data_IF_791808858072
#
_entry.id   IF_791808858072
#
_cell.length_a   1.000
_cell.length_b   1.000
_cell.length_c   1.000
_cell.angle_alpha   90.00
_cell.angle_beta   90.00
_cell.angle_gamma   90.00
#
_symmetry.space_group_name_H-M   'P 1'
#
loop_
_entity.id
_entity.type
_entity.pdbx_description
1 polymer ?
#
# COMPACT_ATOMS: atom_id res chain seq x y z
N UNK A 1 21.87 40.35 -29.76
CA UNK A 1 21.64 38.76 -30.14
C UNK A 1 23.04 38.19 -30.53
N UNK A 2 24.02 38.00 -30.37
CA UNK A 2 25.49 37.47 -30.72
C UNK A 2 25.98 36.57 -29.24
N UNK A 3 25.51 36.66 -28.14
CA UNK A 3 26.41 35.94 -27.56
C UNK A 3 26.02 34.48 -27.34
N UNK A 4 24.95 34.37 -27.41
CA UNK A 4 24.70 32.65 -26.85
C UNK A 4 24.62 31.52 -27.92
N UNK A 5 25.37 31.56 -29.45
CA UNK A 5 25.77 31.02 -30.17
C UNK A 5 26.46 30.78 -30.17
N UNK A 6 27.80 31.45 -29.57
CA UNK A 6 29.09 31.20 -29.06
C UNK A 6 29.45 29.85 -28.32
N UNK A 7 28.11 29.94 -27.34
CA UNK A 7 28.63 29.15 -25.99
C UNK A 7 27.86 27.77 -25.94
N UNK A 8 27.12 27.65 -27.13
CA UNK A 8 26.73 26.31 -27.32
C UNK A 8 27.34 25.47 -28.58
N UNK A 9 28.47 26.33 -29.40
CA UNK A 9 29.46 25.60 -29.94
C UNK A 9 30.94 24.86 -29.32
N UNK A 10 31.09 26.06 -28.11
CA UNK A 10 32.21 25.38 -27.26
C UNK A 10 32.08 24.59 -26.83
N UNK A 11 31.02 23.76 -26.01
CA UNK A 11 30.33 22.53 -25.33
C UNK A 11 30.06 21.43 -26.26
N UNK A 12 30.30 21.68 -27.77
CA UNK A 12 29.96 20.42 -28.40
C UNK A 12 31.34 20.09 -29.01
N UNK A 13 31.71 21.10 -29.04
CA UNK A 13 33.73 20.26 -29.35
C UNK A 13 34.20 19.60 -28.05
N UNK A 14 33.83 20.16 -27.13
CA UNK A 14 35.05 19.73 -25.91
C UNK A 14 34.22 18.05 -25.32
N UNK A 15 32.78 17.99 -25.85
CA UNK A 15 32.13 16.23 -25.90
C UNK A 15 32.23 15.43 -26.99
N UNK A 16 32.82 15.43 -28.29
CA UNK A 16 33.69 15.14 -29.52
C UNK A 16 34.96 14.72 -29.04
N UNK A 17 35.35 15.40 -27.87
CA UNK A 17 36.72 15.24 -28.07
C UNK A 17 36.91 14.18 -26.72
N UNK A 18 36.02 13.74 -26.11
CA UNK A 18 36.22 12.84 -24.67
C UNK A 18 35.53 11.22 -25.47
N UNK A 19 35.19 11.46 -26.48
CA UNK A 19 34.51 9.81 -26.91
C UNK A 19 35.47 9.48 -27.85
N UNK A 20 36.52 10.14 -28.25
CA UNK A 20 37.48 9.87 -29.45
C UNK A 20 39.06 9.38 -28.75
N UNK A 21 39.20 9.01 -27.09
CA UNK A 21 40.39 9.11 -26.81
C UNK A 21 39.85 7.53 -25.26
N UNK A 22 39.34 6.41 -25.78
CA UNK A 22 38.94 5.10 -24.78
C UNK A 22 38.69 4.27 -25.83
N UNK A 23 39.82 4.09 -27.19
CA UNK A 23 39.47 2.53 -27.60
C UNK A 23 41.29 1.84 -26.75
N UNK A 24 40.90 1.55 -25.79
CA UNK A 24 42.12 0.67 -25.25
C UNK A 24 40.87 -0.75 -24.36
N UNK A 25 41.91 -1.78 -25.11
CA UNK A 25 41.24 -3.40 -25.36
C UNK A 25 41.37 -3.55 -23.56
N UNK A 26 39.90 -3.94 -22.94
CA UNK A 26 40.10 -4.52 -22.03
C UNK A 26 39.00 -5.94 -22.04
N UNK A 27 39.81 -7.05 -22.27
CA UNK A 27 39.36 -8.31 -22.10
C UNK A 27 38.19 -8.73 -20.89
N UNK A 28 37.07 -8.47 -21.24
CA UNK A 28 35.74 -9.11 -20.15
C UNK A 28 36.18 -9.98 -19.49
N UNK A 29 36.05 -9.80 -18.20
CA UNK A 29 35.60 -11.10 -16.74
C UNK A 29 34.85 -12.32 -18.16
N UNK A 30 35.31 -13.17 -17.89
CA UNK A 30 34.48 -14.59 -18.17
C UNK A 30 32.94 -14.47 -17.24
N UNK A 31 31.80 -15.07 -17.73
CA UNK A 31 31.02 -14.83 -16.65
C UNK A 31 31.66 -16.16 -16.02
N UNK A 32 31.50 -15.53 -14.55
CA UNK A 32 31.56 -16.98 -13.61
C UNK A 32 30.41 -17.99 -13.32
N UNK A 33 30.61 -18.86 -13.74
CA UNK A 33 29.63 -19.76 -13.81
C UNK A 33 29.36 -20.10 -12.00
N UNK A 34 27.85 -19.38 -12.22
CA UNK A 34 27.05 -19.87 -10.77
C UNK A 34 27.66 -21.19 -10.20
N UNK A 35 28.46 -21.62 -9.90
CA UNK A 35 27.46 -23.09 -8.94
C UNK A 35 26.47 -23.05 -8.41
N UNK A 36 25.47 -23.82 -8.93
CA UNK A 36 23.99 -24.36 -8.32
C UNK A 36 24.72 -24.32 -6.94
N UNK A 37 24.37 -24.04 -5.65
CA UNK A 37 24.14 -24.35 -4.46
C UNK A 37 23.26 -25.18 -3.96
N UNK A 38 23.60 -26.69 -3.91
CA UNK A 38 22.79 -27.52 -3.62
C UNK A 38 22.24 -27.41 -2.05
N UNK A 39 21.76 -26.17 -2.08
CA UNK A 39 20.98 -25.54 -0.97
C UNK A 39 19.78 -25.39 -1.00
N UNK A 40 18.56 -25.98 -0.14
CA UNK A 40 17.03 -24.98 -0.40
C UNK A 40 16.66 -24.00 -1.19
N UNK A 41 15.89 -23.10 -1.71
CA UNK A 41 15.85 -21.69 -1.99
C UNK A 41 15.82 -21.01 -1.04
N UNK A 42 16.11 -19.61 -1.10
CA UNK A 42 15.96 -18.49 0.00
C UNK A 42 14.74 -19.03 0.76
N UNK A 43 14.12 -18.77 1.91
CA UNK A 43 13.20 -18.10 2.70
C UNK A 43 12.65 -16.94 2.66
N UNK A 44 11.21 -15.92 3.20
CA UNK A 44 11.31 -14.98 3.18
C UNK A 44 10.84 -14.48 4.63
N UNK A 45 10.92 -13.43 4.81
CA UNK A 45 10.90 -12.56 5.94
C UNK A 45 9.80 -11.54 5.69
N UNK A 46 8.54 -11.67 5.91
CA UNK A 46 7.14 -10.94 6.33
C UNK A 46 7.48 -9.71 7.51
N UNK A 47 7.04 -8.86 7.32
CA UNK A 47 6.33 -8.33 8.52
C UNK A 47 5.87 -6.82 8.38
N UNK A 48 5.02 -6.80 9.13
CA UNK A 48 3.90 -5.55 9.27
C UNK A 48 2.45 -6.64 8.19
N UNK A 49 1.46 -5.41 8.53
CA UNK A 49 0.36 -5.59 7.34
C UNK A 49 -0.52 -7.00 7.73
N UNK A 50 -1.32 -6.60 8.91
CA UNK A 50 -2.14 -7.94 9.63
C UNK A 50 -2.65 -8.87 8.14
N UNK A 51 -3.61 -8.90 7.58
CA UNK A 51 -3.64 -9.56 6.54
C UNK A 51 -3.32 -10.03 5.11
N UNK A 52 -2.73 -8.66 4.80
CA UNK A 52 -2.12 -8.75 4.25
C UNK A 52 -0.60 -10.01 4.07
N UNK A 53 0.62 -9.76 5.19
CA UNK A 53 1.04 -10.48 6.03
C UNK A 53 0.68 -12.52 5.99
N UNK A 54 -0.14 -11.91 6.15
CA UNK A 54 -1.35 -13.78 6.53
C UNK A 54 -1.13 -14.36 4.61
N UNK A 55 -1.92 -13.49 3.68
CA UNK A 55 -1.73 -13.53 2.28
C UNK A 55 -0.23 -13.89 1.76
N UNK A 56 0.49 -13.11 2.19
CA UNK A 56 1.68 -13.10 1.67
C UNK A 56 2.78 -14.81 2.32
N UNK A 57 1.92 -15.18 3.43
CA UNK A 57 3.00 -16.38 4.54
C UNK A 57 2.05 -17.65 3.39
N UNK A 58 0.50 -17.49 3.76
CA UNK A 58 0.20 -18.27 2.35
C UNK A 58 0.73 -19.04 1.17
N UNK A 59 0.48 -17.77 0.47
CA UNK A 59 1.18 -18.18 -0.99
C UNK A 59 2.48 -18.67 -0.95
N UNK A 60 3.47 -18.20 -0.02
CA UNK A 60 4.82 -18.65 -0.52
C UNK A 60 4.92 -20.40 0.35
N UNK A 61 4.24 -20.48 1.59
CA UNK A 61 4.36 -21.64 2.20
C UNK A 61 3.76 -22.61 1.55
N UNK A 62 2.05 -22.39 0.18
CA UNK A 62 1.50 -23.52 -0.05
C UNK A 62 2.65 -23.73 -1.24
N UNK A 63 3.37 -23.09 -1.98
CA UNK A 63 4.57 -23.52 -2.77
C UNK A 63 5.50 -24.11 -2.13
N UNK A 64 5.78 -24.14 -0.43
CA UNK A 64 6.99 -24.70 0.01
C UNK A 64 8.02 -23.88 0.72
N UNK A 65 7.61 -22.87 0.38
CA UNK A 65 9.01 -21.80 0.40
C UNK A 65 8.84 -20.88 2.29
N UNK A 66 9.98 -21.33 2.97
CA UNK A 66 10.08 -21.15 4.67
C UNK A 66 10.01 -20.10 4.27
N UNK A 67 8.57 -19.55 5.43
CA UNK A 67 8.53 -18.19 5.69
C UNK A 67 8.42 -17.87 7.42
N UNK A 68 9.34 -16.70 7.38
CA UNK A 68 9.19 -16.36 9.06
C UNK A 68 8.32 -15.09 9.07
N UNK A 69 7.97 -14.94 10.52
CA UNK A 69 7.06 -13.62 10.16
C UNK A 69 7.68 -12.42 11.74
N UNK A 70 7.74 -11.63 11.30
CA UNK A 70 8.48 -10.44 12.43
C UNK A 70 6.56 -9.86 12.90
N UNK A 71 6.94 -9.99 14.14
CA UNK A 71 5.67 -8.91 14.87
C UNK A 71 5.88 -8.01 15.80
N UNK A 72 4.93 -7.02 15.38
CA UNK A 72 5.35 -6.10 16.27
C UNK A 72 3.64 -5.54 16.74
N UNK A 73 2.65 -5.40 15.86
CA UNK A 73 1.80 -4.77 15.55
C UNK A 73 0.57 -6.18 15.74
N UNK A 74 -0.17 -6.56 14.71
CA UNK A 74 -1.11 -7.43 14.24
C UNK A 74 -0.56 -8.94 14.19
N UNK A 75 -0.72 -10.15 15.29
CA UNK A 75 0.14 -11.17 15.23
C UNK A 75 -0.98 -12.40 14.36
N UNK A 76 -1.95 -12.22 13.77
CA UNK A 76 -2.84 -12.93 13.06
C UNK A 76 -1.82 -13.79 11.97
N UNK A 77 -0.52 -13.44 11.03
CA UNK A 77 -0.05 -14.47 10.51
C UNK A 77 1.08 -14.96 11.25
N UNK A 78 1.29 -15.04 12.36
CA UNK A 78 1.75 -16.08 13.50
C UNK A 78 1.01 -17.30 13.60
N UNK A 79 -0.14 -17.62 13.71
CA UNK A 79 -1.05 -18.72 13.44
C UNK A 79 -1.22 -19.66 12.54
N UNK A 80 -1.02 -18.70 11.17
CA UNK A 80 -0.78 -19.84 9.79
C UNK A 80 0.31 -20.99 10.62
N UNK A 81 -0.45 -22.07 9.49
CA UNK A 81 0.90 -23.15 9.56
C UNK A 81 1.65 -23.24 8.57
N UNK A 82 1.82 -22.29 7.54
CA UNK A 82 2.83 -21.79 6.63
C UNK A 82 3.85 -20.63 7.53
N UNK A 83 3.15 -20.55 8.58
CA UNK A 83 4.68 -19.54 9.12
C UNK A 83 5.65 -20.36 9.97
N UNK A 84 6.88 -20.86 9.51
CA UNK A 84 7.91 -22.01 9.87
C UNK A 84 8.45 -21.53 11.45
N UNK A 85 8.44 -19.80 11.30
CA UNK A 85 9.27 -19.26 12.48
C UNK A 85 8.24 -18.16 13.06
N UNK A 86 7.80 -17.45 13.92
CA UNK A 86 7.56 -16.15 14.13
C UNK A 86 8.55 -15.50 15.36
N UNK A 87 9.42 -14.43 14.81
CA UNK A 87 10.04 -13.60 16.04
C UNK A 87 9.25 -11.95 16.46
N UNK A 88 9.28 -11.81 17.62
CA UNK A 88 9.20 -10.65 18.07
C UNK A 88 10.25 -9.40 17.87
N UNK A 89 9.98 -7.95 16.98
CA UNK A 89 10.93 -7.24 17.36
C UNK A 89 9.80 -5.86 17.60
N UNK A 90 11.29 -4.81 17.80
CA UNK A 90 10.53 -3.38 18.20
C UNK A 90 9.37 -2.68 17.05
N UNK A 91 9.43 -2.70 16.43
CA UNK A 91 8.54 -2.04 15.17
C UNK A 91 9.74 -1.01 14.60
N UNK A 92 8.86 -0.58 12.89
CA UNK A 92 9.48 0.23 12.05
C UNK A 92 9.61 1.45 12.37
N UNK A 93 9.13 2.27 13.73
CA UNK A 93 9.00 3.51 13.45
C UNK A 93 10.38 3.83 14.59
N UNK A 94 10.99 2.75 15.31
CA UNK A 94 12.00 2.87 16.47
C UNK A 94 13.63 3.08 15.51
N UNK A 95 14.12 4.45 16.71
CA UNK A 95 15.59 4.60 16.11
C UNK A 95 16.27 3.34 16.11
N UNK A 96 17.23 3.06 14.75
CA UNK A 96 17.75 1.65 15.13
C UNK A 96 16.98 0.85 14.15
N UNK A 97 15.72 0.65 13.84
CA UNK A 97 14.54 -0.41 13.19
C UNK A 97 15.60 -1.28 11.75
N UNK A 98 16.31 -0.54 11.57
CA UNK A 98 17.41 -1.00 9.70
C UNK A 98 18.05 -2.10 10.77
N UNK A 99 19.03 -1.52 11.86
CA UNK A 99 20.20 -2.09 12.30
C UNK A 99 19.57 -3.53 12.90
N UNK A 100 18.45 -3.34 13.49
CA UNK A 100 18.00 -4.60 14.06
C UNK A 100 17.20 -5.50 13.38
N UNK A 101 16.79 -5.24 12.05
CA UNK A 101 16.59 -6.07 10.85
C UNK A 101 17.73 -6.93 10.35
N UNK A 102 19.15 -5.82 10.35
CA UNK A 102 20.61 -6.90 9.95
C UNK A 102 21.06 -7.87 10.80
N UNK A 103 20.53 -7.29 12.33
CA UNK A 103 21.16 -8.22 13.62
C UNK A 103 20.24 -9.27 13.80
N UNK A 104 19.08 -9.26 12.98
CA UNK A 104 18.02 -10.44 13.33
C UNK A 104 18.46 -11.40 11.93
N UNK A 105 18.52 -10.94 11.14
CA UNK A 105 19.30 -12.04 9.72
C UNK A 105 20.30 -12.65 10.08
N UNK A 106 21.57 -11.86 10.85
CA UNK A 106 22.79 -12.58 11.10
C UNK A 106 23.28 -13.08 12.25
N UNK A 107 21.70 -12.90 13.24
CA UNK A 107 22.04 -14.22 14.97
C UNK A 107 21.11 -15.10 14.24
N UNK A 108 19.99 -15.25 12.32
CA UNK A 108 19.67 -16.27 12.73
C UNK A 108 19.91 -17.00 11.21
N UNK A 109 20.52 -16.39 10.51
CA UNK A 109 21.36 -16.72 9.07
C UNK A 109 20.25 -16.80 8.01
N UNK A 110 19.80 -15.80 7.72
CA UNK A 110 18.66 -14.90 6.96
C UNK A 110 19.26 -14.05 6.06
N UNK A 111 21.00 -14.53 5.70
CA UNK A 111 21.00 -13.32 4.23
C UNK A 111 20.57 -14.23 3.41
N UNK A 112 20.41 -13.26 2.08
CA UNK A 112 19.53 -13.84 0.93
C UNK A 112 18.45 -14.36 0.66
N UNK A 113 17.57 -13.96 1.54
CA UNK A 113 16.33 -14.03 2.07
C UNK A 113 15.54 -13.10 1.34
N UNK A 114 14.10 -12.97 0.68
CA UNK A 114 13.63 -11.97 0.13
C UNK A 114 12.40 -11.38 1.99
N UNK A 115 12.92 -10.04 1.50
CA UNK A 115 12.37 -9.46 2.50
C UNK A 115 10.71 -8.54 1.86
N UNK A 116 10.21 -8.92 3.07
CA UNK A 116 8.35 -8.47 2.46
C UNK A 116 7.76 -7.60 3.55
N UNK A 117 7.79 -6.53 3.32
CA UNK A 117 7.07 -5.67 3.80
C UNK A 117 5.37 -5.14 3.36
N UNK A 118 4.54 -5.47 4.34
CA UNK A 118 3.64 -5.76 4.17
C UNK A 118 2.16 -4.59 4.78
N UNK A 119 3.33 -3.60 5.47
CA UNK A 119 2.39 -2.28 6.63
C UNK A 119 3.43 -1.04 5.56
N UNK A 120 2.73 0.18 5.45
CA UNK A 120 3.07 0.96 4.85
C UNK A 120 4.58 1.52 5.93
N UNK A 121 4.45 1.35 6.86
CA UNK A 121 6.17 1.95 7.70
C UNK A 121 7.15 1.05 7.88
N UNK A 122 6.59 0.01 7.64
CA UNK A 122 7.86 -1.43 7.01
C UNK A 122 8.32 -0.56 5.60
N UNK A 123 7.07 -0.56 4.75
CA UNK A 123 7.89 -0.51 3.56
C UNK A 123 8.98 0.77 3.43
N UNK A 124 8.41 1.96 4.00
CA UNK A 124 9.01 2.67 4.40
C UNK A 124 10.39 2.99 4.44
N UNK A 125 10.55 2.01 5.70
CA UNK A 125 12.08 1.83 6.71
C UNK A 125 12.83 0.85 5.59
N UNK A 126 12.21 -0.15 4.87
CA UNK A 126 13.28 -0.76 3.30
C UNK A 126 13.29 0.33 2.53
N UNK A 127 12.42 0.61 2.24
CA UNK A 127 12.90 2.25 0.96
C UNK A 127 13.78 2.52 1.58
N UNK A 128 13.90 3.87 2.35
CA UNK A 128 14.51 4.92 3.16
C UNK A 128 15.89 4.04 3.64
N UNK A 129 16.38 2.83 3.77
CA UNK A 129 17.65 2.11 4.09
C UNK A 129 17.71 0.99 3.19
N UNK A 130 17.37 1.40 1.83
CA UNK A 130 17.05 0.19 0.59
C UNK A 130 19.32 -0.07 0.76
N UNK A 131 20.08 0.57 0.86
CA UNK A 131 21.16 0.06 0.20
C UNK A 131 21.58 -0.14 1.39
N UNK A 132 21.66 -0.15 2.92
CA UNK A 132 22.06 -0.95 3.94
C UNK A 132 21.26 -2.70 4.01
N UNK A 133 19.93 -2.91 3.92
CA UNK A 133 19.19 -3.98 3.40
C UNK A 133 19.51 -4.50 2.56
N UNK A 134 19.49 -3.74 1.50
CA UNK A 134 19.56 -4.60 0.30
C UNK A 134 21.06 -5.86 0.14
N UNK A 135 22.28 -5.21 1.34
CA UNK A 135 24.02 -6.03 1.43
C UNK A 135 23.47 -7.30 2.12
N UNK A 136 22.14 -7.50 2.56
CA UNK A 136 21.59 -8.56 3.44
C UNK A 136 20.31 -9.68 3.14
N UNK A 137 19.64 -8.65 2.42
CA UNK A 137 18.47 -9.54 1.77
C UNK A 137 18.32 -9.01 0.29
N UNK A 138 17.32 -9.84 0.20
CA UNK A 138 16.70 -9.70 -1.69
C UNK A 138 14.74 -8.62 -1.37
N UNK A 139 15.43 -7.60 -2.02
CA UNK A 139 14.13 -6.61 -1.15
C UNK A 139 12.97 -6.43 -2.25
N UNK A 140 11.80 -6.18 -1.90
CA UNK A 140 10.53 -6.34 -2.89
C UNK A 140 9.92 -5.18 -3.66
N UNK A 141 11.20 -3.98 -2.43
CA UNK A 141 10.38 -2.67 -2.48
C UNK A 141 11.71 -1.97 -3.10
N UNK A 142 10.87 -1.03 -3.54
CA UNK A 142 11.45 0.46 -4.54
C UNK A 142 12.45 1.46 -3.20
N UNK A 143 13.79 1.65 -4.11
CA UNK A 143 14.70 2.86 -3.35
C UNK A 143 13.64 3.52 -3.16
N UNK A 144 13.83 4.48 -1.80
CA UNK A 144 13.44 5.60 -1.44
C UNK A 144 13.18 7.20 -2.61
N UNK A 145 14.10 6.99 -3.60
CA UNK A 145 14.21 7.67 -4.72
C UNK A 145 12.79 7.56 -5.34
N UNK A 146 12.08 6.34 -5.44
CA UNK A 146 11.04 5.95 -6.28
C UNK A 146 9.97 5.81 -5.31
N UNK A 147 10.24 4.85 -4.26
CA UNK A 147 8.83 4.81 -3.19
C UNK A 147 7.92 6.15 -2.69
N UNK A 148 9.28 7.46 -2.95
CA UNK A 148 8.76 8.59 -2.07
C UNK A 148 7.60 9.45 -2.55
N UNK A 149 7.23 8.73 -4.21
CA UNK A 149 6.25 9.06 -4.73
C UNK A 149 5.30 8.19 -5.02
N UNK A 150 4.98 7.37 -4.09
CA UNK A 150 3.97 6.80 -3.49
C UNK A 150 3.62 7.33 -2.16
N UNK A 151 4.44 7.92 -1.45
CA UNK A 151 4.01 8.18 -0.03
C UNK A 151 4.06 9.59 0.30
N UNK A 152 4.35 10.37 -0.64
CA UNK A 152 3.76 11.88 -0.42
C UNK A 152 2.61 12.14 -1.77
N UNK A 153 1.69 12.52 -0.91
CA UNK A 153 0.38 13.19 -1.87
C UNK A 153 1.10 13.91 -2.66
N UNK A 154 1.52 15.17 -2.17
CA UNK A 154 1.82 15.77 -3.06
C UNK A 154 2.86 15.84 -3.87
N UNK A 155 3.96 14.89 -4.14
CA UNK A 155 4.65 14.14 -5.37
C UNK A 155 3.66 13.56 -6.13
N UNK A 156 2.76 12.73 -5.54
CA UNK A 156 1.39 12.33 -6.32
C UNK A 156 0.86 13.02 -7.16
N UNK A 157 0.66 14.03 -7.11
CA UNK A 157 -0.35 14.67 -7.55
C UNK A 157 0.13 15.40 -8.23
N UNK A 158 1.30 15.90 -8.17
CA UNK A 158 1.97 16.93 -9.24
C UNK A 158 2.39 16.37 -10.25
N UNK A 159 3.14 14.73 -9.83
CA UNK A 159 3.47 14.08 -11.29
C UNK A 159 2.06 13.48 -12.10
N UNK A 160 0.70 13.29 -11.36
CA UNK A 160 -0.64 13.38 -11.83
C UNK A 160 -1.07 14.60 -12.88
N UNK A 161 -0.61 15.60 -12.65
CA UNK A 161 -1.26 17.25 -13.16
C UNK A 161 -0.37 17.11 -14.25
N UNK A 162 1.11 16.69 -14.08
CA UNK A 162 2.00 16.79 -15.19
C UNK A 162 1.80 15.75 -16.46
N UNK A 163 1.34 14.81 -16.22
CA UNK A 163 0.71 13.36 -17.35
C UNK A 163 -0.40 13.48 -17.36
N UNK A 164 -1.05 14.37 -17.48
CA UNK A 164 -2.47 14.60 -17.36
C UNK A 164 -3.64 13.65 -16.78
N UNK A 165 -3.15 12.47 -15.68
CA UNK A 165 -4.09 11.97 -14.92
C UNK A 165 -4.88 13.04 -14.14
N UNK A 166 -6.20 12.42 -13.65
CA UNK A 166 -7.09 13.43 -13.08
C UNK A 166 -6.60 12.81 -11.34
N UNK A 167 -6.97 13.79 -10.58
CA UNK A 167 -6.97 14.17 -9.38
C UNK A 167 -7.98 14.83 -8.61
N UNK A 168 -7.63 14.36 -7.19
CA UNK A 168 -8.76 15.71 -6.79
C UNK A 168 -8.18 16.79 -6.09
N UNK A 169 -9.00 18.16 -6.67
CA UNK A 169 -8.64 19.15 -5.88
C UNK A 169 -7.87 18.92 -4.39
N UNK A 170 -6.45 19.41 -4.22
CA UNK A 170 -6.45 19.12 -2.97
C UNK A 170 -5.68 20.73 -2.61
N UNK A 171 -5.59 21.24 -1.82
CA UNK A 171 -4.82 22.70 -1.23
C UNK A 171 -4.50 22.33 0.55
N UNK A 172 -3.02 23.00 0.46
CA UNK A 172 -2.59 22.61 1.54
C UNK A 172 -2.25 24.42 2.71
N UNK A 173 -2.85 24.45 3.67
CA UNK A 173 -2.73 25.41 4.17
C UNK A 173 -1.99 25.93 4.75
N UNK A 174 -1.33 26.83 4.87
CA UNK A 174 -0.33 27.46 6.26
C UNK A 174 -0.69 27.84 7.25
N UNK A 175 -1.81 27.88 7.46
CA UNK A 175 -2.57 28.41 8.58
C UNK A 175 -3.80 28.65 8.45
N UNK A 176 -4.26 28.95 10.14
CA UNK A 176 -6.19 29.19 9.75
C UNK A 176 -6.60 30.54 9.40
N UNK A 177 -5.59 31.28 8.22
CA UNK A 177 -6.39 32.28 7.71
C UNK A 177 -6.13 31.72 6.50
N UNK A 178 -5.94 31.37 5.76
CA UNK A 178 -5.43 30.52 4.55
C UNK A 178 -6.38 29.83 4.53
N UNK A 179 -7.04 28.58 5.67
CA UNK A 179 -8.26 28.09 5.63
C UNK A 179 -9.77 28.81 5.22
N UNK A 180 -9.62 30.15 5.84
CA UNK A 180 -10.95 31.03 6.03
C UNK A 180 -10.92 31.89 4.49
N UNK A 181 -9.88 32.33 3.84
CA UNK A 181 -9.52 32.78 2.54
C UNK A 181 -9.57 31.43 1.22
N UNK A 182 -9.22 30.51 1.43
CA UNK A 182 -9.50 29.64 0.42
C UNK A 182 -10.81 29.07 -0.35
N UNK A 183 -10.47 29.59 -1.75
CA UNK A 183 -11.95 29.07 -2.87
C UNK A 183 -12.00 27.79 -2.60
N UNK A 184 -13.08 26.95 -2.46
CA UNK A 184 -13.37 25.83 -3.09
C UNK A 184 -14.89 25.43 -2.73
N UNK A 185 -15.42 24.20 -3.86
CA UNK A 185 -16.56 23.93 -3.99
C UNK A 185 -16.40 22.58 -2.49
N UNK A 186 -17.60 23.01 -1.68
CA UNK A 186 -18.44 22.36 -0.72
C UNK A 186 -19.14 21.36 -1.77
N UNK A 187 -19.45 19.76 -0.38
CA UNK A 187 -18.26 19.59 0.46
C UNK A 187 -17.05 19.29 0.50
N UNK A 188 -16.02 19.47 1.21
CA UNK A 188 -14.80 19.01 1.08
C UNK A 188 -14.30 18.07 2.43
N UNK A 189 -13.14 17.72 2.69
CA UNK A 189 -12.84 16.98 3.31
C UNK A 189 -11.39 17.01 3.86
N UNK A 190 -10.92 17.36 4.86
CA UNK A 190 -9.51 17.47 5.61
C UNK A 190 -9.09 16.14 6.36
N UNK A 191 -7.90 16.10 5.80
CA UNK A 191 -6.92 14.91 6.14
C UNK A 191 -5.61 15.42 6.72
N UNK A 192 -4.87 14.39 7.69
CA UNK A 192 -3.48 14.84 7.62
C UNK A 192 -2.94 14.47 6.88
N UNK A 193 -1.65 14.89 6.08
CA UNK A 193 -0.69 14.94 5.49
C UNK A 193 0.32 14.09 5.59
N UNK A 194 0.29 13.19 6.46
CA UNK A 194 1.23 12.01 6.69
C UNK A 194 0.43 11.36 8.02
N UNK A 195 0.14 9.89 8.04
CA UNK A 195 -0.18 8.99 8.71
C UNK A 195 0.29 8.40 9.76
N UNK A 196 1.72 8.84 9.87
CA UNK A 196 2.70 7.95 10.91
C UNK A 196 2.40 9.41 12.51
N UNK A 197 2.13 10.25 12.50
CA UNK A 197 1.65 11.25 13.29
C UNK A 197 0.81 11.19 14.42
N UNK A 198 -0.18 10.03 14.18
CA UNK A 198 -0.76 10.15 14.94
C UNK A 198 -1.36 9.05 15.75
N UNK A 199 -0.62 9.46 17.39
CA UNK A 199 -0.36 8.53 18.67
C UNK A 199 -1.88 8.70 19.14
N UNK A 200 -3.07 8.90 17.95
CA UNK A 200 -4.28 9.44 19.07
C UNK A 200 -5.17 7.87 18.19
N UNK A 201 -5.99 7.45 18.76
CA UNK A 201 -7.48 6.53 18.85
C UNK A 201 -7.96 7.59 17.85
N UNK A 202 -7.45 8.52 16.88
CA UNK A 202 -8.39 9.02 15.97
C UNK A 202 -9.76 8.23 15.29
N UNK A 203 -10.82 8.11 15.49
CA UNK A 203 -12.12 7.80 15.14
C UNK A 203 -11.91 7.87 13.45
N UNK A 204 -11.70 9.70 12.90
CA UNK A 204 -11.69 9.95 11.60
C UNK A 204 -10.56 9.64 11.14
N UNK A 205 -10.60 9.47 10.38
CA UNK A 205 -9.54 9.60 8.84
C UNK A 205 -9.50 10.63 8.35
N UNK A 206 -10.83 11.02 8.30
CA UNK A 206 -11.08 12.53 7.59
C UNK A 206 -12.07 12.98 8.35
N UNK A 207 -12.54 14.45 8.06
CA UNK A 207 -13.35 15.45 8.75
C UNK A 207 -13.82 15.89 7.49
N UNK A 208 -15.58 15.69 7.10
CA UNK A 208 -16.15 16.41 6.15
C UNK A 208 -16.51 18.05 6.95
N UNK A 209 -16.65 18.73 6.03
CA UNK A 209 -16.77 20.01 6.00
C UNK A 209 -17.89 20.20 4.49
N UNK A 210 -19.19 20.56 4.87
CA UNK A 210 -20.37 21.08 4.07
C UNK A 210 -20.42 22.53 3.82
N UNK A 211 -19.78 23.26 4.48
CA UNK A 211 -19.55 24.96 4.80
C UNK A 211 -18.41 25.26 5.44
N UNK A 212 -18.63 26.87 5.00
CA UNK A 212 -17.43 27.20 5.56
C UNK A 212 -16.76 27.60 7.18
N UNK A 213 -18.29 27.49 7.66
CA UNK A 213 -18.29 27.45 9.39
C UNK A 213 -17.79 25.86 9.87
N UNK A 214 -18.02 24.95 9.38
CA UNK A 214 -17.95 23.49 9.36
C UNK A 214 -16.05 23.56 9.04
N UNK A 215 -15.51 23.89 7.73
CA UNK A 215 -14.64 23.96 7.22
C UNK A 215 -13.82 24.00 8.52
N UNK A 216 -13.77 25.44 8.97
CA UNK A 216 -13.02 26.15 9.91
C UNK A 216 -12.39 25.30 11.32
N UNK A 217 -14.07 24.86 11.82
CA UNK A 217 -14.54 24.14 12.85
C UNK A 217 -13.41 22.70 12.92
N UNK A 218 -13.79 22.36 12.30
CA UNK A 218 -12.74 21.08 11.54
C UNK A 218 -11.16 21.06 11.33
N UNK A 219 -11.36 21.96 10.89
CA UNK A 219 -9.95 22.72 10.53
C UNK A 219 -9.09 22.67 12.35
N UNK A 220 -9.78 23.43 13.19
CA UNK A 220 -9.24 23.68 14.43
C UNK A 220 -9.42 22.53 15.28
N UNK A 221 -10.24 21.54 15.07
CA UNK A 221 -9.67 20.24 15.68
C UNK A 221 -8.47 19.23 14.54
N UNK A 222 -9.10 19.51 13.77
CA UNK A 222 -7.75 18.51 13.52
C UNK A 222 -6.25 19.07 13.56
N UNK A 223 -6.15 20.32 13.59
CA UNK A 223 -4.74 20.96 13.92
C UNK A 223 -4.26 20.70 15.19
N UNK A 224 -5.42 20.84 15.97
CA UNK A 224 -5.00 20.59 18.02
C UNK A 224 -4.36 18.87 18.04
N UNK A 225 -4.48 18.55 16.81
CA UNK A 225 -4.45 16.61 16.85
C UNK A 225 -3.06 16.14 16.33
N UNK A 226 -3.06 17.05 15.35
CA UNK A 226 -1.98 16.70 13.69
C UNK A 226 -1.10 17.62 13.80
N UNK A 227 -1.09 18.97 14.42
CA UNK A 227 -0.53 20.08 13.68
C UNK A 227 -1.18 20.79 12.56
N UNK A 228 -0.89 22.82 12.65
CA UNK A 228 -1.70 23.29 11.21
C UNK A 228 -0.99 22.99 9.79
N UNK A 229 0.29 22.45 10.08
CA UNK A 229 1.08 22.20 8.81
C UNK A 229 0.56 20.75 8.15
N UNK A 230 -0.06 19.90 9.21
CA UNK A 230 0.19 18.38 8.47
C UNK A 230 -1.46 18.20 8.00
N UNK A 231 -2.36 19.39 7.63
CA UNK A 231 -4.00 19.39 7.42
C UNK A 231 -3.71 19.22 5.41
N UNK A 232 -4.36 18.53 4.96
CA UNK A 232 -4.91 18.60 3.45
C UNK A 232 -6.23 19.34 3.41
N UNK A 233 -6.89 20.08 2.80
CA UNK A 233 -8.00 20.04 2.43
C UNK A 233 -8.25 19.68 0.96
N UNK A 234 -8.87 18.46 0.83
CA UNK A 234 -9.61 17.91 -0.58
C UNK A 234 -11.33 17.66 -0.90
N UNK A 235 -11.36 17.92 -1.90
CA UNK A 235 -12.66 18.03 -2.46
C UNK A 235 -12.79 15.99 -1.99
N UNK A 236 -14.63 16.58 -1.72
CA UNK A 236 -14.87 15.12 -1.27
C UNK A 236 -15.65 14.75 -2.82
N UNK A 237 -15.14 13.30 -3.49
CA UNK A 237 -15.60 12.66 -4.56
C UNK A 237 -16.81 12.16 -4.21
N UNK A 238 -17.99 12.05 -4.92
CA UNK A 238 -19.15 11.84 -4.67
C UNK A 238 -19.38 10.12 -4.89
N UNK A 239 -20.25 9.58 -4.43
CA UNK A 239 -20.47 8.13 -4.65
C UNK A 239 -19.56 7.04 -3.12
N UNK A 240 -20.23 6.22 -2.99
CA UNK A 240 -19.53 5.17 -1.96
C UNK A 240 -18.36 4.45 -1.85
N UNK A 241 -18.29 3.38 -1.55
CA UNK A 241 -16.77 2.18 -1.43
C UNK A 241 -17.22 1.74 -3.23
N UNK A 242 -18.30 1.54 -3.76
CA UNK A 242 -18.38 0.42 -5.33
C UNK A 242 -17.66 1.49 -6.17
N UNK A 243 -17.76 3.40 -5.74
CA UNK A 243 -16.70 4.03 -7.17
C UNK A 243 -15.62 4.13 -7.08
N UNK A 244 -14.62 3.25 -6.11
CA UNK A 244 -13.60 3.17 -5.37
C UNK A 244 -12.59 1.95 -6.70
N UNK A 245 -11.64 2.05 -7.18
CA UNK A 245 -11.20 1.43 -8.03
C UNK A 245 -9.50 1.27 -7.63
N UNK A 246 -8.75 -0.32 -8.00
CA UNK A 246 -7.67 -0.25 -7.77
C UNK A 246 -6.94 -0.78 -8.67
N UNK A 247 -5.61 -0.82 -9.33
CA UNK A 247 -5.20 -1.58 -10.25
C UNK A 247 -3.88 -2.11 -8.86
N UNK A 248 -3.75 -2.87 -9.66
CA UNK A 248 -2.95 -3.92 -8.39
C UNK A 248 -1.99 -4.30 -9.44
N UNK A 249 -0.62 -4.65 -9.17
CA UNK A 249 0.64 -5.18 -9.76
C UNK A 249 1.81 -5.53 -8.92
N UNK A 250 2.87 -6.17 -10.00
CA UNK A 250 4.11 -6.01 -9.82
C UNK A 250 4.58 -5.71 -11.20
N UNK A 251 5.59 -4.18 -11.15
CA UNK A 251 6.08 -3.65 -12.12
C UNK A 251 7.95 -4.17 -12.10
N UNK A 252 8.22 -4.66 -13.17
CA UNK A 252 9.91 -4.40 -12.96
C UNK A 252 10.09 -4.32 -14.56
N UNK A 253 11.55 -3.53 -14.59
CA UNK A 253 12.02 -2.58 -15.93
C UNK A 253 10.92 -1.75 -16.41
N UNK A 254 10.14 -1.24 -15.88
CA UNK A 254 9.29 0.06 -16.60
C UNK A 254 8.11 -0.89 -17.30
N UNK A 255 7.74 -1.95 -17.03
CA UNK A 255 6.73 -2.81 -17.28
C UNK A 255 5.56 -3.80 -16.13
N UNK A 256 4.91 -3.58 -16.26
CA UNK A 256 3.94 -4.34 -15.83
C UNK A 256 4.53 -6.00 -16.07
N UNK A 257 4.64 -7.08 -14.80
CA UNK A 257 4.71 -8.19 -15.30
C UNK A 257 3.32 -9.33 -14.59
N UNK A 258 2.84 -8.45 -13.49
CA UNK A 258 1.62 -9.12 -13.28
C UNK A 258 0.52 -8.41 -13.02
N UNK A 259 -0.65 -8.64 -13.37
CA UNK A 259 -1.81 -7.04 -13.06
C UNK A 259 -3.17 -7.56 -12.98
N UNK A 260 -3.98 -6.57 -12.36
CA UNK A 260 -5.17 -6.63 -12.06
C UNK A 260 -5.95 -5.73 -11.86
N UNK A 261 -7.16 -5.24 -12.30
CA UNK A 261 -7.71 -4.30 -12.04
C UNK A 261 -9.08 -4.74 -10.77
N UNK A 262 -9.08 -4.27 -9.89
CA UNK A 262 -10.27 -4.72 -8.69
C UNK A 262 -11.29 -3.24 -8.24
N UNK A 263 -12.70 -3.55 -7.67
CA UNK A 263 -13.16 -2.46 -7.20
C UNK A 263 -13.73 -2.84 -5.87
N UNK A 264 -13.90 -1.91 -5.54
CA UNK A 264 -14.14 -1.69 -3.75
C UNK A 264 -15.51 -1.69 -3.47
N UNK A 265 -16.53 -3.09 -3.23
CA UNK A 265 -17.92 -3.06 -3.54
C UNK A 265 -18.38 -2.54 -2.09
N UNK A 266 -17.81 -3.43 -1.18
CA UNK A 266 -17.87 -2.95 0.68
C UNK A 266 -16.74 -2.27 1.21
N UNK A 267 -16.91 -1.50 2.22
CA UNK A 267 -16.03 -0.89 2.63
C UNK A 267 -16.63 -0.51 4.50
N UNK A 268 -15.61 -0.79 5.41
CA UNK A 268 -15.84 -0.33 7.16
C UNK A 268 -15.24 0.55 7.63
N UNK A 269 -15.43 1.18 8.12
CA UNK A 269 -17.10 2.13 8.08
C UNK A 269 -17.33 2.56 6.61
N UNK A 270 -18.57 2.78 6.67
CA UNK A 270 -19.15 3.02 5.39
C UNK A 270 -18.64 4.23 4.57
N UNK A 271 -19.23 5.66 6.05
CA UNK A 271 -18.56 6.54 5.20
C UNK A 271 -16.88 6.72 5.58
N UNK A 272 -15.93 7.63 4.37
CA UNK A 272 -14.35 7.48 4.19
C UNK A 272 -13.87 6.05 5.03
N UNK A 273 -14.57 4.56 4.23
CA UNK A 273 -13.90 3.66 4.54
C UNK A 273 -12.33 3.51 5.07
N UNK A 274 -11.82 2.81 6.24
CA UNK A 274 -10.61 2.35 6.64
C UNK A 274 -10.09 0.81 5.86
N UNK A 275 -11.23 0.65 5.74
CA UNK A 275 -10.35 -1.36 5.26
C UNK A 275 -11.65 -1.45 3.90
N UNK A 276 -11.16 -2.17 3.12
CA UNK A 276 -12.11 -2.94 2.10
C UNK A 276 -12.66 -3.82 3.00
N UNK A 277 -13.77 -4.37 2.92
CA UNK A 277 -14.75 -5.54 3.07
C UNK A 277 -14.88 -6.67 1.93
N UNK A 278 -15.16 -5.89 1.20
CA UNK A 278 -15.64 -7.28 -0.28
C UNK A 278 -15.01 -6.25 -1.16
N UNK A 279 -13.99 -6.91 -2.02
CA UNK A 279 -13.49 -6.26 -3.23
C UNK A 279 -13.26 -7.48 -4.49
N UNK A 280 -13.95 -6.92 -5.81
CA UNK A 280 -14.13 -7.85 -7.07
C UNK A 280 -13.03 -7.63 -8.25
N UNK A 281 -13.20 -8.41 -8.68
CA UNK A 281 -12.13 -7.91 -9.92
C UNK A 281 -12.74 -7.56 -10.67
N UNK A 282 -12.75 -6.59 -11.76
CA UNK A 282 -12.89 -5.99 -12.83
C UNK A 282 -12.50 -5.89 -14.02
N UNK A 283 -12.48 -5.67 -15.37
CA UNK A 283 -12.40 -4.89 -16.34
C UNK A 283 -12.44 -3.48 -16.31
N UNK A 284 -11.30 -2.72 -16.17
CA UNK A 284 -11.55 -1.39 -16.22
C UNK A 284 -10.14 -0.39 -16.72
N UNK A 285 -10.42 -0.56 -18.15
CA UNK A 285 -9.32 -0.28 -19.47
C UNK A 285 -8.59 1.05 -18.72
N UNK A 286 -9.68 1.87 -18.10
CA UNK A 286 -8.99 3.51 -18.15
C UNK A 286 -8.33 3.49 -16.80
N UNK A 287 -8.72 2.92 -15.73
CA UNK A 287 -7.94 2.68 -14.36
C UNK A 287 -6.51 2.16 -14.64
N UNK A 288 -6.82 0.67 -15.38
CA UNK A 288 -5.55 0.08 -16.05
C UNK A 288 -4.17 1.21 -16.54
N UNK A 289 -4.81 1.98 -17.61
CA UNK A 289 -3.87 2.93 -18.52
C UNK A 289 -3.27 4.38 -17.42
N UNK A 290 -4.80 5.11 -16.97
CA UNK A 290 -3.94 5.62 -15.79
C UNK A 290 -2.60 5.16 -15.14
N UNK A 291 -2.65 3.93 -14.19
CA UNK A 291 -1.52 3.62 -13.43
C UNK A 291 -0.77 3.29 -13.90
N UNK A 292 -0.55 2.55 -15.41
CA UNK A 292 0.17 2.38 -16.01
C UNK A 292 1.06 3.55 -16.38
N UNK A 293 0.62 4.75 -16.71
CA UNK A 293 1.24 5.88 -17.34
C UNK A 293 1.68 6.14 -16.00
N UNK A 294 1.04 6.70 -14.71
CA UNK A 294 1.38 7.04 -13.77
C UNK A 294 2.60 5.78 -13.36
N UNK A 295 3.07 4.57 -12.72
CA UNK A 295 4.07 3.93 -12.60
C UNK A 295 5.24 3.96 -13.94
N UNK A 296 4.75 4.00 -15.05
CA UNK A 296 5.87 4.33 -16.02
C UNK A 296 6.54 5.70 -15.84
N UNK A 297 6.08 6.60 -15.54
CA UNK A 297 6.45 8.03 -15.39
C UNK A 297 7.66 8.63 -13.97
N UNK A 298 7.28 7.15 -13.14
CA UNK A 298 8.60 7.30 -12.08
C UNK A 298 9.46 6.31 -11.66
N UNK A 299 9.37 5.62 -13.19
CA UNK A 299 10.28 4.29 -12.81
C UNK A 299 10.03 3.28 -12.05
N UNK A 300 8.90 2.85 -11.86
CA UNK A 300 8.50 2.04 -10.19
C UNK A 300 8.87 0.78 -10.63
N UNK A 301 9.65 0.01 -9.72
CA UNK A 301 9.86 -1.22 -9.71
C UNK A 301 8.89 -1.90 -8.65
N UNK A 302 8.64 -2.91 -8.25
CA UNK A 302 8.37 -3.76 -7.40
C UNK A 302 6.26 -4.28 -7.24
N UNK A 303 6.37 -4.72 -6.03
CA UNK A 303 4.62 -4.72 -5.62
C UNK A 303 3.71 -3.12 -4.82
N UNK A 304 2.52 -2.93 -6.37
CA UNK A 304 1.81 -2.02 -6.26
C UNK A 304 0.49 -1.68 -5.95
N UNK A 305 -0.31 -1.33 -5.37
CA UNK A 305 -1.42 -0.61 -5.67
C UNK A 305 -1.94 0.50 -5.79
N UNK A 306 -2.32 0.95 -7.17
CA UNK A 306 -2.95 2.89 -7.18
C UNK A 306 -4.29 2.58 -7.31
N UNK A 307 -5.01 3.52 -6.55
CA UNK A 307 -6.12 3.34 -6.32
C UNK A 307 -6.60 4.63 -6.62
N UNK A 308 -7.89 4.80 -7.29
CA UNK A 308 -8.94 5.85 -8.07
C UNK A 308 -10.00 5.94 -7.68
N UNK A 309 -11.01 6.76 -7.83
CA UNK A 309 -11.96 6.88 -7.70
C UNK A 309 -12.93 7.37 -8.57
N UNK A 310 -14.33 6.97 -9.04
CA UNK A 310 -14.80 7.48 -10.26
C UNK A 310 -15.50 8.69 -9.89
N UNK A 311 -15.84 9.64 -10.21
CA UNK A 311 -16.31 10.62 -10.44
C UNK A 311 -17.28 11.56 -11.48
N UNK A 312 -18.67 11.02 -10.91
CA UNK A 312 -19.50 10.84 -11.53
C UNK A 312 -20.23 11.89 -12.32
N UNK A 313 -19.48 13.12 -11.52
CA UNK A 313 -19.83 14.84 -11.69
C UNK A 313 -19.08 15.00 -12.90
N UNK A 314 -17.92 14.40 -13.95
CA UNK A 314 -17.61 14.45 -14.79
C UNK A 314 -17.13 13.08 -15.85
N UNK A 315 -17.12 12.01 -15.61
CA UNK A 315 -17.06 10.61 -15.73
C UNK A 315 -15.33 10.55 -15.88
N UNK A 316 -14.41 10.87 -14.28
CA UNK A 316 -13.40 10.48 -14.38
C UNK A 316 -12.84 9.63 -13.43
N UNK A 317 -11.42 8.99 -13.58
CA UNK A 317 -11.17 8.24 -12.54
C UNK A 317 -10.13 9.35 -12.09
N UNK A 318 -10.17 9.68 -10.63
CA UNK A 318 -9.76 10.25 -9.97
C UNK A 318 -8.21 9.64 -9.28
N UNK A 319 -6.83 9.60 -9.59
CA UNK A 319 -5.99 8.67 -8.29
C UNK A 319 -6.16 9.48 -6.83
N UNK A 320 -6.16 8.30 -6.12
CA UNK A 320 -6.25 8.73 -4.57
C UNK A 320 -5.04 7.98 -3.97
N UNK A 321 -4.56 7.39 -4.14
CA UNK A 321 -3.40 6.67 -3.42
C UNK A 321 -2.43 5.88 -4.21
N UNK A 322 -1.48 5.85 -3.63
CA UNK A 322 0.09 4.54 -4.13
C UNK A 322 0.22 3.53 -3.05
N UNK A 323 -0.08 2.79 -2.93
CA UNK A 323 0.47 1.91 -1.97
C UNK A 323 1.51 0.96 -2.47
N UNK A 324 2.85 1.04 -1.77
CA UNK A 324 4.05 0.46 -2.51
C UNK A 324 4.28 -0.81 -1.59
N UNK A 325 3.72 -1.74 -1.17
CA UNK A 325 3.63 -2.48 -0.10
C UNK A 325 2.61 -3.37 -0.53
N UNK A 326 2.29 -4.73 0.42
CA UNK A 326 1.31 -5.97 0.33
C UNK A 326 0.05 -4.76 0.67
N UNK A 327 -0.98 -5.25 -0.24
CA UNK A 327 -2.06 -4.88 0.79
C UNK A 327 -3.04 -5.77 1.04
N UNK A 328 -4.10 -5.81 1.68
CA UNK A 328 -4.61 -6.38 2.43
C UNK A 328 -5.87 -7.60 1.74
N UNK A 329 -5.85 -7.05 0.76
CA UNK A 329 -6.62 -8.20 -0.24
C UNK A 329 -6.41 -8.23 -1.54
N UNK A 330 -4.91 -9.13 -1.01
CA UNK A 330 -3.66 -9.21 -2.13
C UNK A 330 -3.83 -10.68 -2.48
N UNK A 331 -4.57 -11.50 -1.26
CA UNK A 331 -4.86 -12.94 -1.93
C UNK A 331 -5.79 -12.82 -3.17
N UNK A 332 -6.45 -12.08 -3.52
CA UNK A 332 -7.65 -12.08 -4.82
C UNK A 332 -6.71 -12.28 -5.71
N UNK A 333 -5.56 -11.93 -5.91
CA UNK A 333 -4.74 -12.26 -6.94
C UNK A 333 -4.53 -13.91 -7.52
N UNK A 334 -4.51 -14.49 -6.08
CA UNK A 334 -4.27 -15.79 -6.48
C UNK A 334 -5.42 -16.77 -7.23
N UNK A 335 -6.41 -16.57 -6.85
CA UNK A 335 -8.10 -17.07 -6.99
C UNK A 335 -8.07 -15.84 -8.54
N UNK A 336 -7.91 -14.79 -8.98
CA UNK A 336 -7.66 -14.85 -10.21
C UNK A 336 -6.58 -14.95 -11.33
N UNK A 337 -5.71 -15.79 -10.79
CA UNK A 337 -5.00 -16.46 -11.47
C UNK A 337 -3.28 -15.71 -11.51
N UNK A 338 -3.01 -14.74 -10.53
CA UNK A 338 -1.92 -14.00 -10.71
C UNK A 338 -1.57 -13.82 -9.01
N UNK A 339 -0.71 -14.90 -8.59
CA UNK A 339 -0.38 -15.21 -6.97
C UNK A 339 0.72 -14.11 -6.85
N UNK A 340 0.24 -12.88 -6.51
CA UNK A 340 1.33 -11.63 -6.54
C UNK A 340 2.50 -12.33 -5.73
N UNK A 341 2.08 -12.62 -4.31
CA UNK A 341 3.42 -12.82 -3.33
C UNK A 341 4.41 -13.75 -4.05
N UNK A 342 3.91 -15.11 -5.03
CA UNK A 342 4.67 -15.76 -5.70
C UNK A 342 5.70 -15.60 -6.52
N UNK A 343 5.04 -14.72 -7.25
CA UNK A 343 5.50 -14.27 -8.75
C UNK A 343 6.48 -12.94 -8.11
N UNK A 344 6.73 -12.48 -7.47
CA UNK A 344 7.43 -11.50 -6.73
C UNK A 344 8.83 -12.39 -6.33
N UNK A 345 8.02 -13.28 -4.88
CA UNK A 345 9.49 -14.12 -4.87
C UNK A 345 10.54 -14.52 -6.05
N UNK A 346 9.49 -15.01 -7.02
CA UNK A 346 10.68 -15.89 -8.65
C UNK A 346 11.39 -14.66 -9.29
N UNK A 347 10.72 -13.54 -9.04
CA UNK A 347 11.65 -12.43 -9.67
C UNK A 347 12.49 -11.85 -9.16
N UNK A 348 12.52 -12.10 -7.46
CA UNK A 348 13.49 -11.87 -6.64
C UNK A 348 14.68 -12.74 -6.84
N UNK A 349 14.30 -13.99 -7.16
CA UNK A 349 15.01 -15.20 -7.59
C UNK A 349 15.69 -15.05 -8.43
N UNK A 350 15.49 -14.15 -9.40
CA UNK A 350 16.30 -13.84 -10.74
C UNK A 350 15.56 -14.02 -12.25
N UNK A 351 14.52 -15.36 -11.91
CA UNK A 351 13.69 -15.73 -12.88
C UNK A 351 12.90 -14.34 -14.16
N UNK A 352 12.85 -14.48 -14.98
CA UNK A 352 12.22 -14.37 -15.97
C UNK A 352 10.82 -14.79 -16.14
N UNK A 353 9.65 -13.99 -16.05
CA UNK A 353 8.10 -14.35 -15.81
C UNK A 353 7.40 -13.32 -17.23
N UNK A 354 6.64 -14.36 -17.74
CA UNK A 354 5.71 -13.85 -18.58
C UNK A 354 5.07 -12.72 -18.19
N UNK A 355 4.22 -11.83 -19.04
CA UNK A 355 3.46 -10.99 -18.57
C UNK A 355 2.02 -11.45 -18.58
N UNK A 356 1.23 -11.27 -16.96
CA UNK A 356 0.52 -12.28 -16.63
C UNK A 356 -1.04 -10.81 -16.36
N UNK A 357 -2.32 -11.31 -16.43
CA UNK A 357 -3.19 -10.72 -15.82
C UNK A 357 -4.37 -11.33 -15.56
N UNK A 358 -5.02 -10.90 -14.42
CA UNK A 358 -5.38 -11.42 -13.34
C UNK A 358 -7.30 -11.49 -14.52
N UNK A 359 -7.71 -12.93 -13.85
CA UNK A 359 -9.58 -12.88 -14.70
C UNK A 359 -10.07 -11.81 -13.94
N UNK A 360 -11.22 -11.19 -14.38
CA UNK A 360 -12.38 -10.40 -13.71
C UNK A 360 -13.23 -11.57 -13.17
N UNK A 361 -14.18 -11.37 -12.65
CA UNK A 361 -15.05 -12.07 -11.88
C UNK A 361 -15.10 -12.97 -10.81
N UNK A 362 -13.76 -12.74 -10.11
CA UNK A 362 -13.51 -13.19 -8.45
C UNK A 362 -13.94 -12.65 -7.48
N UNK A 363 -13.70 -12.89 -6.00
CA UNK A 363 -14.03 -11.74 -5.20
C UNK A 363 -13.10 -12.19 -3.79
N UNK A 364 -12.84 -11.31 -3.06
CA UNK A 364 -12.16 -11.38 -1.45
C UNK A 364 -13.40 -10.67 -0.71
N UNK A 365 -13.29 -11.06 0.38
CA UNK A 365 -14.26 -11.05 1.64
C UNK A 365 -13.42 -11.08 3.30
N UNK A 366 -13.45 -9.85 3.69
CA UNK A 366 -13.28 -10.04 5.23
C UNK A 366 -14.74 -10.40 5.80
N UNK A 367 -14.84 -11.24 6.15
CA UNK A 367 -15.79 -11.78 6.33
C UNK A 367 -16.76 -11.63 8.11
N UNK A 368 -15.84 -11.24 8.80
CA UNK A 368 -16.49 -10.81 10.21
C UNK A 368 -16.57 -9.01 9.76
N UNK A 369 -15.87 -8.29 9.14
CA UNK A 369 -15.86 -6.86 8.54
C UNK A 369 -17.05 -6.48 8.08
N UNK A 370 -17.41 -7.37 6.47
CA UNK A 370 -18.42 -7.39 6.03
C UNK A 370 -19.95 -7.30 6.17
N UNK A 371 -19.70 -8.68 7.44
CA UNK A 371 -21.90 -8.47 7.30
C UNK A 371 -21.78 -7.47 8.58
N UNK A 372 -20.83 -6.92 9.58
CA UNK A 372 -20.90 -5.79 9.69
C UNK A 372 -21.01 -4.54 8.67
N UNK A 373 -20.11 -4.46 7.50
CA UNK A 373 -21.11 -3.59 7.09
C UNK A 373 -21.85 -3.18 5.75
N UNK A 374 -22.44 -4.81 5.61
CA UNK A 374 -23.61 -5.35 4.89
C UNK A 374 -25.26 -5.19 5.21
N UNK A 375 -25.11 -5.49 6.68
CA UNK A 375 -26.06 -4.80 7.85
C UNK A 375 -26.51 -3.13 7.56
N UNK A 376 -25.49 -2.47 7.95
CA UNK A 376 -25.31 -1.01 8.16
C UNK A 376 -25.96 -0.72 6.76
N UNK A 377 -24.98 -1.06 5.88
CA UNK A 377 -25.84 -0.38 4.39
C UNK A 377 -27.22 -1.42 3.90
N UNK A 378 -27.75 -2.08 4.70
CA UNK A 378 -28.63 -2.80 4.15
C UNK A 378 -30.04 -1.43 5.52
N UNK A 379 -29.14 -1.68 6.08
CA UNK A 379 -30.33 -0.16 7.44
C UNK A 379 -30.31 1.06 6.67
N UNK A 380 -29.39 1.58 5.72
CA UNK A 380 -29.42 2.71 4.99
C UNK A 380 -30.03 2.72 3.38
N UNK A 381 -30.54 1.31 3.36
CA UNK A 381 -31.65 1.38 2.48
C UNK A 381 -30.32 1.13 0.91
N UNK A 382 -28.88 0.97 1.54
CA UNK A 382 -28.04 1.22 0.00
C UNK A 382 -27.64 -0.39 -0.29
N UNK A 383 -27.76 -1.42 0.20
CA UNK A 383 -27.64 -2.75 -0.25
C UNK A 383 -28.51 -3.47 0.34
N UNK A 384 -29.33 -4.20 -0.95
CA UNK A 384 -30.42 -4.97 -0.68
C UNK A 384 -29.82 -6.38 0.03
N UNK A 385 -30.87 -7.39 0.75
CA UNK A 385 -30.09 -8.59 1.02
C UNK A 385 -29.85 -9.58 -0.70
N UNK A 386 -30.95 -9.12 -1.37
CA UNK A 386 -30.75 -10.25 -2.66
C UNK A 386 -29.28 -10.15 -2.83
N UNK A 387 -29.23 -8.69 -3.56
CA UNK A 387 -28.20 -7.87 -3.67
C UNK A 387 -26.92 -8.62 -2.88
N UNK A 388 -26.71 -8.66 -1.81
CA UNK A 388 -26.15 -9.30 -1.11
C UNK A 388 -25.35 -10.75 -1.33
N UNK A 389 -26.84 -11.61 -1.02
CA UNK A 389 -26.34 -12.74 -1.33
C UNK A 389 -26.15 -13.20 -2.78
N UNK A 390 -26.32 -12.30 -3.74
CA UNK A 390 -26.40 -12.67 -5.07
C UNK A 390 -24.34 -12.27 -5.44
N UNK A 391 -23.54 -11.22 -4.63
CA UNK A 391 -22.34 -10.78 -4.29
C UNK A 391 -21.81 -12.45 -3.95
N UNK A 392 -22.52 -12.82 -2.61
CA UNK A 392 -21.65 -14.46 -2.59
C UNK A 392 -21.70 -15.71 -3.31
N UNK A 393 -22.27 -15.60 -4.23
CA UNK A 393 -22.01 -16.49 -5.54
C UNK A 393 -21.07 -16.90 -6.07
N UNK A 394 -20.19 -15.38 -6.35
CA UNK A 394 -18.58 -15.62 -7.09
C UNK A 394 -18.00 -16.48 -6.56
N UNK A 395 -16.64 -16.94 -7.04
CA UNK A 395 -15.72 -17.56 -6.65
C UNK A 395 -15.28 -16.32 -5.12
N UNK A 396 -15.10 -17.01 -4.04
CA UNK A 396 -14.61 -15.53 -3.08
C UNK A 396 -13.35 -16.72 -2.45
N UNK A 397 -12.57 -15.61 -1.85
CA UNK A 397 -11.16 -15.91 -1.39
C UNK A 397 -11.71 -14.96 0.17
N UNK A 398 -11.58 -15.78 1.36
CA UNK A 398 -11.94 -14.85 2.44
C UNK A 398 -10.35 -14.48 3.02
N UNK A 399 -10.18 -13.42 3.88
CA UNK A 399 -9.04 -12.34 4.43
C UNK A 399 -8.22 -13.84 5.53
N UNK A 400 -9.05 -13.89 5.99
CA UNK A 400 -8.87 -14.89 7.57
C UNK A 400 -8.81 -16.61 7.44
N UNK A 401 -9.74 -16.35 6.60
CA UNK A 401 -10.06 -18.59 7.01
C UNK A 401 -9.89 -18.92 5.13
N UNK A 402 -9.11 -20.12 5.62
CA UNK A 402 -8.81 -20.77 4.41
C UNK A 402 -8.69 -22.20 5.03
N UNK A 403 -9.36 -23.10 4.14
CA UNK A 403 -9.25 -24.60 4.91
C UNK A 403 -8.39 -25.29 4.58
N UNK A 404 -7.35 -25.18 3.92
CA UNK A 404 -5.95 -25.75 4.58
C UNK A 404 -5.14 -24.90 5.93
N UNK A 405 -5.68 -23.59 6.09
CA UNK A 405 -5.07 -22.93 6.71
C UNK A 405 -6.08 -22.47 8.15
N UNK A 406 -6.81 -23.34 8.25
CA UNK A 406 -8.17 -22.78 9.33
C UNK A 406 -7.83 -21.74 10.70
N UNK A 407 -6.78 -22.41 11.14
CA UNK A 407 -6.45 -21.50 12.50
C UNK A 407 -6.43 -19.69 12.56
N UNK A 408 -5.59 -18.96 11.42
CA UNK A 408 -6.24 -17.37 11.60
C UNK A 408 -7.50 -17.62 11.54
N UNK A 409 -8.51 -17.83 10.42
CA UNK A 409 -10.03 -17.66 10.75
C UNK A 409 -10.57 -17.95 11.79
N UNK A 410 -10.23 -18.60 12.80
CA UNK A 410 -10.74 -18.98 13.89
C UNK A 410 -10.50 -18.21 14.89
N UNK A 411 -8.90 -17.28 14.91
CA UNK A 411 -8.66 -16.50 15.65
C UNK A 411 -9.20 -14.92 15.73
N UNK A 412 -9.47 -14.46 14.02
CA UNK A 412 -9.47 -13.33 13.54
C UNK A 412 -10.47 -12.71 14.43
N UNK A 413 -11.57 -13.12 14.85
CA UNK A 413 -12.36 -12.58 15.59
C UNK A 413 -12.22 -12.04 17.15
N UNK A 414 -11.82 -13.37 17.62
CA UNK A 414 -11.01 -13.11 19.41
C UNK A 414 -9.93 -12.32 19.29
N UNK A 415 -8.88 -11.68 18.45
CA UNK A 415 -8.11 -11.13 17.87
C UNK A 415 -8.39 -9.85 17.81
N UNK A 416 -9.16 -9.33 17.34
CA UNK A 416 -10.17 -8.04 16.97
C UNK A 416 -10.78 -7.47 18.29
N UNK A 417 -11.20 -8.50 19.05
CA UNK A 417 -11.99 -7.83 20.46
C UNK A 417 -10.94 -7.90 21.07
N UNK A 418 -10.07 -8.08 21.40
CA UNK A 418 -9.00 -8.35 21.96
C UNK A 418 -8.31 -6.34 21.88
N UNK A 419 -8.13 -6.39 20.92
CA UNK A 419 -7.64 -5.22 20.39
C UNK A 419 -8.43 -3.81 20.72
N UNK A 420 -9.61 -4.21 20.48
CA UNK A 420 -11.06 -3.02 20.61
C UNK A 420 -10.57 -2.63 22.34
N UNK A 421 -10.68 -4.00 23.40
CA UNK A 421 -10.99 -3.85 24.47
C UNK A 421 -9.21 -3.11 25.22
N UNK A 422 -8.58 -4.00 24.79
CA UNK A 422 -7.13 -3.42 24.67
C UNK A 422 -7.11 -1.69 24.88
N UNK A 423 -7.48 -1.48 23.86
CA UNK A 423 -7.46 0.05 22.96
C UNK A 423 -8.71 1.40 23.85
N UNK A 424 -9.56 0.60 24.47
CA UNK A 424 -10.71 1.33 25.15
C UNK A 424 -10.48 1.12 26.53
N UNK A 425 -10.22 -0.15 27.18
CA UNK A 425 -9.68 -0.16 28.77
C UNK A 425 -8.76 0.89 29.34
N UNK A 426 -8.11 0.93 28.50
CA UNK A 426 -7.06 2.49 29.59
C UNK A 426 -7.99 4.01 29.57
N UNK A 427 -9.10 4.26 28.12
CA UNK A 427 -9.59 5.40 28.44
C UNK A 427 -10.69 5.23 29.22
N UNK A 428 -11.56 4.24 29.18
CA UNK A 428 -12.39 4.29 30.01
C UNK A 428 -12.12 3.99 31.20
N UNK A 429 -11.22 3.65 31.97
CA UNK A 429 -11.03 3.55 33.39
C UNK A 429 -10.25 5.08 33.97
N UNK A 430 -9.79 5.67 32.90
CA UNK A 430 -9.27 7.02 32.75
C UNK A 430 -10.64 7.99 33.23
N UNK A 431 -11.74 7.66 32.16
CA UNK A 431 -12.88 8.38 32.47
C UNK A 431 -13.69 7.95 34.04
N UNK A 432 -13.32 7.08 34.03
CA UNK A 432 -14.47 6.69 35.49
C UNK A 432 -13.79 6.73 36.81
N UNK A 433 -11.97 7.28 36.61
CA UNK A 433 -11.17 7.86 37.59
C UNK A 433 -11.17 9.68 37.65
N UNK A 434 -11.91 9.99 36.81
CA UNK A 434 -11.91 11.51 36.49
C UNK A 434 -13.56 11.79 36.88
N UNK A 435 -14.72 10.89 36.69
CA UNK A 435 -15.76 11.38 37.65
C UNK A 435 -15.98 10.72 39.04
N UNK A 436 -15.20 10.33 39.36
CA UNK A 436 -15.02 10.09 41.07
C UNK A 436 -14.11 10.95 41.75
N UNK A 437 -13.47 12.27 40.97
CA UNK A 437 -13.00 13.33 42.01
C UNK A 437 -14.01 14.63 41.22
#
# INVERSE_FOLDING_TARGET
MNGVTSFLRARRKEEARSLATSKSTTSGPRPTRQTAATGSPPGALVFGGAHGSLAVVRSLGRHGIPVWVLIHDHPIARFSRYASRHISWSGPDRTGAAEELIAIAQRHGLEGWILFAAGDAEAQLVSRNHEALSSIFRLTSAPWEVARWAYDKHLTYDRAAEIGINYPWSYYPRDRQDVAQVQCRFPVILKPTVRDRVDAPILAKAWRADDRATLLARYDQAAALVGEHAIVLQELIPGDGSTQYSYAAIWNHGAPVASLVARRARQFPIDFGYTSTFVETVEQPEVEDAASRFLKSIGYNGLVEVEFKYDARNARYKILDVNARAWTWIALGELAGVDFPYLLWRLAMGETLPRMRGRAGVAWMHASRDVVAAVEEMAFGILSPVSYLKSLRQPLQFAAFAADDPLPGIVDLPLALSRVLARRLPAMVRRLLKRSR
#
